data_IF_101525806292
#
_entry.id   IF_101525806292
#
_cell.length_a   1.000
_cell.length_b   1.000
_cell.length_c   1.000
_cell.angle_alpha   90.00
_cell.angle_beta   90.00
_cell.angle_gamma   90.00
#
_symmetry.space_group_name_H-M   'P 1'
#
loop_
_entity.id
_entity.type
_entity.pdbx_description
1 polymer ?
#
# COMPACT_ATOMS: atom_id res chain seq x y z
N UNK A 1 2.28 6.27 9.64
CA UNK A 1 1.70 7.31 8.93
C UNK A 1 0.09 6.78 9.14
N UNK A 2 -0.49 8.22 9.24
CA UNK A 2 -1.99 8.22 9.12
C UNK A 2 -3.03 8.26 7.67
N UNK A 3 -3.70 7.51 6.88
CA UNK A 3 -4.26 7.21 6.20
C UNK A 3 -5.76 7.70 5.92
N UNK A 4 -6.24 8.84 5.58
CA UNK A 4 -7.63 9.21 5.65
C UNK A 4 -8.30 10.05 4.50
N UNK A 5 -9.24 8.73 3.54
CA UNK A 5 -9.08 8.61 2.75
C UNK A 5 -10.62 9.61 3.06
N UNK A 6 -10.84 10.20 1.61
CA UNK A 6 -11.46 11.46 1.74
C UNK A 6 -12.89 10.99 1.88
N UNK A 7 -13.89 9.54 1.38
CA UNK A 7 -14.91 9.21 1.89
C UNK A 7 -14.53 7.79 2.45
N UNK A 8 -15.04 7.65 3.62
CA UNK A 8 -14.97 6.22 3.89
C UNK A 8 -16.42 5.51 5.23
N UNK A 9 -16.85 4.66 3.87
CA UNK A 9 -17.81 3.49 4.37
C UNK A 9 -17.65 2.82 5.65
N UNK A 10 -16.78 2.92 5.76
CA UNK A 10 -15.87 1.34 6.84
C UNK A 10 -16.18 1.87 8.52
N UNK A 11 -16.17 0.83 9.11
CA UNK A 11 -16.27 0.91 10.44
C UNK A 11 -14.90 1.64 11.03
N UNK A 12 -13.70 1.02 10.26
CA UNK A 12 -12.58 1.88 10.76
C UNK A 12 -12.49 3.25 10.33
N UNK A 13 -12.26 4.37 11.62
CA UNK A 13 -12.16 5.49 11.56
C UNK A 13 -10.99 6.32 10.94
N UNK A 14 -9.60 5.63 11.18
CA UNK A 14 -8.87 6.00 10.69
C UNK A 14 -7.72 5.00 10.68
N UNK A 15 -6.97 4.83 9.74
CA UNK A 15 -6.19 3.41 9.25
C UNK A 15 -4.61 4.34 9.54
N UNK A 16 -3.97 3.52 11.08
CA UNK A 16 -2.88 4.22 11.35
C UNK A 16 -2.16 3.08 10.66
N UNK A 17 -1.15 3.43 10.23
CA UNK A 17 0.09 2.22 9.52
C UNK A 17 1.62 2.49 10.14
N UNK A 18 1.98 1.60 10.50
CA UNK A 18 3.42 1.41 11.40
C UNK A 18 4.08 1.68 10.12
N UNK A 19 5.68 2.46 9.85
CA UNK A 19 6.47 2.77 8.70
C UNK A 19 7.48 1.22 8.44
N UNK A 20 7.66 1.01 10.03
CA UNK A 20 9.04 -0.43 9.93
C UNK A 20 7.77 -1.34 9.42
N UNK A 21 6.95 -1.70 9.52
CA UNK A 21 5.54 -2.63 8.93
C UNK A 21 5.71 -2.51 7.57
N UNK A 22 5.48 -1.13 7.17
CA UNK A 22 5.29 -1.08 5.63
C UNK A 22 6.49 -1.22 4.74
N UNK A 23 7.84 -0.60 5.65
CA UNK A 23 9.24 -0.78 4.88
C UNK A 23 9.47 -2.60 4.88
N UNK A 24 8.93 -3.43 6.07
CA UNK A 24 9.16 -5.04 5.54
C UNK A 24 8.62 -5.45 4.60
N UNK A 25 7.07 -4.90 4.70
CA UNK A 25 6.34 -5.60 3.66
C UNK A 25 7.16 -4.99 2.05
N UNK A 26 7.27 -4.01 2.13
CA UNK A 26 8.05 -3.66 0.42
C UNK A 26 9.25 -4.20 0.29
N UNK A 27 9.78 -4.89 1.24
CA UNK A 27 11.01 -5.85 1.58
C UNK A 27 10.58 -7.44 0.52
N UNK A 28 9.37 -8.05 1.38
CA UNK A 28 8.87 -8.84 1.00
C UNK A 28 8.28 -9.28 -0.58
N UNK A 29 7.53 -7.87 -0.79
CA UNK A 29 7.33 -7.52 -2.07
C UNK A 29 7.75 -7.67 -3.15
N UNK A 30 9.23 -6.68 -3.01
CA UNK A 30 10.37 -7.14 -4.31
C UNK A 30 9.60 -6.38 -5.17
N UNK A 31 10.22 -6.84 -6.44
CA UNK A 31 9.70 -5.73 -7.60
C UNK A 31 8.92 -7.52 -8.89
N UNK A 32 8.67 -8.46 -8.31
CA UNK A 32 7.98 -9.24 -8.86
C UNK A 32 6.61 -9.82 -8.61
N UNK A 33 5.77 -9.36 -9.31
CA UNK A 33 4.29 -10.30 -9.05
C UNK A 33 4.52 -11.53 -8.21
N UNK A 34 3.79 -12.16 -7.18
CA UNK A 34 3.04 -13.38 -6.90
C UNK A 34 2.31 -13.57 -7.34
N UNK A 35 1.26 -14.56 -6.67
CA UNK A 35 0.22 -15.27 -7.38
C UNK A 35 -1.24 -14.71 -7.25
N UNK A 36 -0.93 -13.45 -6.36
CA UNK A 36 -2.18 -12.62 -6.21
C UNK A 36 -2.06 -11.05 -7.05
N UNK A 37 -1.04 -11.00 -8.16
CA UNK A 37 -0.93 -10.15 -8.83
C UNK A 37 0.19 -8.84 -8.57
N UNK A 38 0.30 -8.59 -7.43
CA UNK A 38 0.48 -8.15 -6.39
C UNK A 38 2.81 -8.37 -6.12
N UNK A 39 3.47 -7.32 -6.26
CA UNK A 39 3.35 -5.74 -6.53
C UNK A 39 2.79 -5.50 -7.53
N UNK A 40 2.13 -4.20 -7.95
CA UNK A 40 2.27 -3.47 -9.34
C UNK A 40 3.14 -2.62 -9.56
N UNK A 41 3.13 -2.59 -10.66
CA UNK A 41 3.90 -1.39 -10.87
C UNK A 41 3.21 -0.17 -11.05
N UNK A 42 3.71 0.98 -10.36
CA UNK A 42 3.42 2.24 -9.83
C UNK A 42 3.39 3.62 -10.89
N UNK A 43 2.71 4.31 -11.69
CA UNK A 43 2.89 4.70 -12.34
C UNK A 43 2.68 6.30 -12.23
N UNK A 44 2.23 6.48 -10.71
CA UNK A 44 1.78 7.88 -10.49
C UNK A 44 0.88 8.75 -10.77
N UNK A 45 -0.15 8.50 -11.39
CA UNK A 45 -1.07 9.54 -12.63
C UNK A 45 -2.02 10.25 -11.33
N UNK A 46 -1.49 10.27 -10.36
CA UNK A 46 -2.42 10.94 -9.07
C UNK A 46 -1.58 11.82 -8.74
N UNK A 47 -0.38 11.85 -9.51
CA UNK A 47 0.68 13.21 -8.99
C UNK A 47 1.23 13.48 -7.57
N UNK A 48 0.78 12.08 -6.86
CA UNK A 48 1.63 12.16 -5.60
C UNK A 48 2.90 12.76 -5.56
N UNK A 49 3.25 13.31 -4.70
CA UNK A 49 4.55 13.95 -4.49
C UNK A 49 4.95 13.57 -2.70
N UNK A 50 5.96 12.84 -3.28
CA UNK A 50 6.54 11.89 -1.73
C UNK A 50 7.28 12.45 -1.09
N UNK A 51 8.21 13.58 -1.61
CA UNK A 51 9.35 14.10 -0.73
C UNK A 51 10.68 13.11 -0.91
N UNK A 52 10.83 12.78 -1.80
CA UNK A 52 11.66 11.81 -1.32
C UNK A 52 12.15 11.81 -3.14
N UNK A 53 13.71 11.80 -3.39
CA UNK A 53 13.96 12.26 -4.57
C UNK A 53 14.10 11.32 -5.24
N UNK A 54 14.54 9.71 -5.50
CA UNK A 54 14.09 8.74 -6.12
C UNK A 54 12.66 8.42 -6.38
N UNK A 55 11.99 9.21 -5.74
CA UNK A 55 10.19 8.80 -5.85
C UNK A 55 9.62 9.68 -6.91
N UNK A 56 9.74 10.72 -6.48
CA UNK A 56 9.57 12.29 -7.62
C UNK A 56 10.38 12.57 -9.12
N UNK A 57 11.89 11.84 -8.66
CA UNK A 57 12.79 12.13 -9.93
C UNK A 57 12.04 12.05 -11.17
N UNK A 58 11.01 10.89 -11.38
CA UNK A 58 10.48 10.77 -12.78
C UNK A 58 11.13 9.42 -13.28
N UNK A 59 12.55 8.95 -12.62
CA UNK A 59 13.76 8.11 -13.32
C UNK A 59 13.14 6.07 -12.93
N UNK A 60 13.10 6.50 -11.84
CA UNK A 60 13.00 5.25 -11.02
C UNK A 60 11.42 4.88 -11.59
N UNK A 61 10.72 3.67 -11.64
CA UNK A 61 10.16 2.75 -11.46
C UNK A 61 9.62 2.86 -10.04
N UNK A 62 7.81 3.42 -10.07
CA UNK A 62 7.81 2.90 -8.49
C UNK A 62 7.22 1.63 -8.78
N UNK A 63 7.22 1.33 -7.54
CA UNK A 63 5.88 0.48 -7.30
C UNK A 63 4.82 0.21 -5.97
N UNK A 64 3.90 -0.40 -6.22
CA UNK A 64 2.72 -0.24 -4.84
C UNK A 64 2.69 -1.99 -4.28
N UNK A 65 2.24 -1.77 -3.30
CA UNK A 65 1.84 -3.28 -2.50
C UNK A 65 1.30 -3.23 -1.45
N UNK A 66 -0.16 -3.78 -0.86
CA UNK A 66 -0.68 -3.89 -0.22
C UNK A 66 -0.62 -4.14 1.12
N UNK A 67 -0.76 -3.30 1.84
CA UNK A 67 -0.77 -3.28 3.65
C UNK A 67 -1.71 -3.31 4.42
N UNK A 68 -1.47 -3.66 5.10
CA UNK A 68 -2.80 -3.00 6.51
C UNK A 68 -2.52 -2.23 7.42
N UNK A 69 -3.21 -1.81 8.29
CA UNK A 69 -3.51 -0.72 9.45
C UNK A 69 -3.43 -1.88 10.97
N UNK A 70 -2.72 -0.75 11.72
CA UNK A 70 -2.58 -1.20 13.00
C UNK A 70 -3.76 -1.96 13.65
N UNK A 71 -3.92 -2.70 14.11
CA UNK A 71 -4.98 -3.49 14.96
C UNK A 71 -6.16 -4.15 13.67
N UNK A 72 -5.67 -4.25 12.50
CA UNK A 72 -6.15 -4.87 11.75
C UNK A 72 -5.99 -6.59 12.00
N UNK A 73 -7.29 -7.59 12.32
CA UNK A 73 -7.31 -8.45 13.20
C UNK A 73 -6.98 -9.88 12.61
N UNK A 74 -6.37 -10.23 12.29
CA UNK A 74 -6.13 -11.51 11.43
C UNK A 74 -5.87 -12.72 12.67
N UNK A 75 -5.65 -14.30 12.58
CA UNK A 75 -5.97 -15.56 13.68
C UNK A 75 -4.85 -14.64 14.56
N UNK A 76 -3.71 -14.41 14.16
CA UNK A 76 -2.36 -14.29 15.21
C UNK A 76 -1.96 -13.19 15.42
N UNK A 77 -2.26 -11.93 14.71
CA UNK A 77 -2.24 -10.28 14.93
C UNK A 77 -2.12 -9.61 13.58
N UNK A 78 -1.51 -8.97 13.20
CA UNK A 78 -2.02 -8.19 12.19
C UNK A 78 -1.96 -8.30 11.24
N UNK A 79 -3.50 -8.10 10.27
CA UNK A 79 -3.19 -9.26 9.13
C UNK A 79 -2.30 -8.45 8.24
N UNK A 80 -1.31 -9.51 7.53
CA UNK A 80 -0.38 -9.35 6.16
C UNK A 80 -0.96 -9.80 5.39
N UNK A 81 -0.58 -9.08 4.15
CA UNK A 81 -0.80 -9.64 2.30
C UNK A 81 -0.07 -10.94 2.33
N UNK A 82 -0.99 -11.67 1.40
CA UNK A 82 -0.42 -13.15 1.32
C UNK A 82 0.21 -12.78 -0.12
N UNK A 83 1.96 -12.25 -0.43
CA UNK A 83 2.20 -12.50 -2.09
C UNK A 83 1.59 -13.49 -3.27
N UNK A 84 1.45 -14.62 -2.14
CA UNK A 84 1.55 -16.22 -3.37
C UNK A 84 -0.33 -16.57 -3.07
N UNK A 85 -0.87 -15.90 -2.33
CA UNK A 85 -2.51 -16.17 -2.40
C UNK A 85 -2.90 -15.35 -3.73
N UNK A 86 -3.73 -15.73 -3.82
CA UNK A 86 -5.05 -14.85 -4.86
C UNK A 86 -5.58 -14.05 -4.13
N UNK A 87 -6.02 -12.81 -5.02
CA UNK A 87 -6.73 -11.55 -3.87
C UNK A 87 -7.94 -12.20 -3.58
N UNK A 88 -8.93 -13.02 -4.20
CA UNK A 88 -10.03 -13.13 -3.97
C UNK A 88 -10.24 -14.15 -2.58
N UNK A 89 -8.86 -14.50 -2.50
CA UNK A 89 -8.41 -15.78 -1.27
C UNK A 89 -8.36 -15.00 -0.16
N UNK A 90 -7.36 -13.33 0.01
CA UNK A 90 -7.19 -13.03 0.83
C UNK A 90 -7.63 -12.90 2.08
N UNK A 91 -7.46 -12.54 3.22
CA UNK A 91 -8.48 -12.66 4.49
C UNK A 91 -9.58 -11.46 4.64
N UNK A 92 -8.79 -10.21 3.56
CA UNK A 92 -9.76 -8.99 4.14
C UNK A 92 -9.01 -8.04 2.89
N UNK A 93 -9.57 -7.32 1.97
CA UNK A 93 -9.17 -6.13 1.40
C UNK A 93 -8.78 -5.20 2.06
N UNK A 94 -7.21 -4.62 1.04
CA UNK A 94 -7.11 -3.35 1.98
C UNK A 94 -7.27 -2.03 1.12
N UNK A 95 -7.26 -0.99 1.47
CA UNK A 95 -7.48 0.18 0.22
C UNK A 95 -5.85 0.83 0.14
N UNK A 96 -4.60 0.02 1.37
CA UNK A 96 -3.61 0.75 1.54
C UNK A 96 -2.22 0.09 0.87
N UNK A 97 -1.78 0.73 0.23
CA UNK A 97 -0.43 0.27 -0.26
C UNK A 97 1.10 1.35 0.04
N UNK A 98 1.72 0.87 0.43
CA UNK A 98 3.13 1.20 0.20
C UNK A 98 3.93 1.25 -1.28
N UNK A 99 4.44 2.36 -1.18
CA UNK A 99 5.01 2.89 -2.28
C UNK A 99 6.48 2.74 -2.03
N UNK A 100 6.88 2.34 -3.29
CA UNK A 100 8.39 2.40 -3.32
C UNK A 100 9.09 2.72 -4.46
N UNK A 101 10.73 2.93 -4.31
CA UNK A 101 10.91 2.70 -5.86
C UNK A 101 12.10 1.97 -6.11
N UNK A 102 12.25 1.11 -6.98
CA UNK A 102 13.15 0.59 -7.40
C UNK A 102 14.87 1.45 -8.13
N UNK A 103 15.36 1.51 -7.40
CA UNK A 103 16.86 2.35 -6.83
C UNK A 103 17.77 1.07 -7.76
N UNK A 104 18.07 0.66 -8.69
CA UNK A 104 18.86 -0.45 -9.12
C UNK A 104 18.83 -1.46 -8.34
N UNK A 105 17.29 -2.16 -8.31
CA UNK A 105 17.22 -3.59 -8.07
C UNK A 105 17.33 -3.45 -5.97
N UNK A 106 17.67 -2.02 -5.85
CA UNK A 106 17.10 -1.78 -4.20
C UNK A 106 15.92 -1.06 -4.05
N UNK A 107 14.93 -1.69 -3.09
CA UNK A 107 13.59 -1.13 -3.11
C UNK A 107 14.32 0.33 -2.10
N UNK A 108 13.47 1.51 -2.71
CA UNK A 108 13.40 2.74 -1.53
C UNK A 108 12.22 3.03 -1.19
N UNK A 109 11.89 3.39 0.26
CA UNK A 109 10.64 3.42 0.75
C UNK A 109 10.53 5.19 -0.11
N UNK A 110 9.35 5.67 -0.08
CA UNK A 110 8.49 6.53 -0.76
C UNK A 110 7.66 7.06 0.38
N UNK A 111 6.71 5.73 0.91
CA UNK A 111 5.65 6.52 1.64
C UNK A 111 4.43 5.55 1.88
N UNK A 112 3.45 6.30 2.33
CA UNK A 112 2.06 4.93 2.04
C UNK A 112 1.38 5.87 1.81
N UNK A 113 0.02 5.23 0.70
CA UNK A 113 -1.23 5.87 0.38
C UNK A 113 -2.28 4.69 0.66
N UNK A 114 -3.43 5.80 0.12
CA UNK A 114 -4.89 4.73 0.18
C UNK A 114 -6.07 5.44 -0.83
N UNK A 115 -6.11 4.62 -1.18
CA UNK A 115 -7.51 4.99 -2.12
C UNK A 115 -8.25 6.13 -1.43
N UNK A 116 -9.03 7.54 -2.52
CA UNK A 116 -9.71 8.13 -1.76
C UNK A 116 -11.38 7.83 -1.26
N UNK A 117 -11.93 6.81 -1.88
CA UNK A 117 -12.96 6.24 -1.23
C UNK A 117 -12.81 4.62 -0.78
N UNK A 118 -13.55 4.07 0.08
CA UNK A 118 -13.09 3.17 1.17
C UNK A 118 -14.71 2.73 1.44
N UNK A 119 -15.00 1.40 0.75
CA UNK A 119 -16.47 1.01 0.94
C UNK A 119 -16.20 -0.38 2.54
N UNK A 120 -17.96 -0.27 3.02
CA UNK A 120 -17.51 -1.35 3.97
C UNK A 120 -16.64 -2.04 4.23
N UNK A 121 -16.54 -2.89 3.02
CA UNK A 121 -15.57 -4.01 3.15
C UNK A 121 -14.11 -3.69 3.34
N UNK A 122 -13.49 -2.43 3.09
CA UNK A 122 -12.37 -1.89 2.72
C UNK A 122 -11.82 -2.27 1.41
N UNK A 123 -12.98 -2.17 0.68
CA UNK A 123 -12.36 -2.19 -1.13
C UNK A 123 -12.37 -0.89 -1.28
N UNK A 124 -10.47 -0.36 -1.73
CA UNK A 124 -10.43 1.04 -2.34
C UNK A 124 -11.01 1.62 -3.39
N UNK A 125 -11.22 2.43 -3.77
CA UNK A 125 -11.76 2.68 -5.16
C UNK A 125 -11.57 4.23 -5.28
N UNK A 126 -11.67 4.83 -6.79
CA UNK A 126 -11.10 6.26 -7.30
C UNK A 126 -9.55 6.15 -6.97
N UNK A 127 -8.89 7.55 -6.84
CA UNK A 127 -7.85 7.44 -7.12
C UNK A 127 -7.00 7.42 -5.71
N UNK A 128 -5.51 7.65 -5.42
CA UNK A 128 -4.86 7.31 -4.30
C UNK A 128 -4.36 9.05 -3.67
N UNK A 129 -4.43 8.77 -2.62
CA UNK A 129 -4.59 9.61 -1.62
C UNK A 129 -3.14 9.55 -0.81
N UNK A 130 -2.10 10.15 -0.97
CA UNK A 130 -0.60 10.27 0.44
C UNK A 130 -1.23 10.29 2.00
N UNK A 131 -1.05 8.89 2.54
CA UNK A 131 -0.84 8.96 3.87
C UNK A 131 0.03 9.79 4.85
N UNK A 132 -0.06 10.57 6.03
CA UNK A 132 0.23 11.03 6.70
C UNK A 132 0.57 10.91 8.75
#
# INVERSE_FOLDING_TARGET
>A
VTCQPTTNKSKQKKFTVDIAYAQKQMDVAGFTPGKSGDPHKYGNGDKITWNVAECDGGKAQLWEYPVFWVGSKGKNGQLEWAKDLKTSKQAMNTPIRVVYADNKGTAKYCGVMTHSEVTADFQGKKFFEKCT
#
